data_IF_669093262576
#
_entry.id   IF_669093262576
#
_cell.length_a   1.000
_cell.length_b   1.000
_cell.length_c   1.000
_cell.angle_alpha   90.00
_cell.angle_beta   90.00
_cell.angle_gamma   90.00
#
_symmetry.space_group_name_H-M   'P 1'
#
loop_
_entity.id
_entity.type
_entity.pdbx_description
1 polymer ?
#
# COMPACT_ATOMS: atom_id res chain seq x y z
N UNK A 1 22.41 8.27 41.51
CA UNK A 1 21.24 7.27 40.85
C UNK A 1 22.32 6.27 40.74
N UNK A 2 21.04 4.79 40.16
CA UNK A 2 22.29 3.64 40.16
C UNK A 2 22.08 3.42 38.56
N UNK A 3 23.36 2.66 37.73
CA UNK A 3 23.34 2.61 36.27
C UNK A 3 21.72 1.74 35.81
N UNK A 4 21.32 0.94 36.50
CA UNK A 4 19.91 -0.09 36.84
C UNK A 4 18.93 1.21 35.85
N UNK A 5 18.50 2.28 36.70
CA UNK A 5 17.83 3.24 36.23
C UNK A 5 17.75 4.17 35.37
N UNK A 6 18.78 4.25 34.99
CA UNK A 6 19.53 5.02 33.86
C UNK A 6 18.79 3.90 32.51
N UNK A 7 19.40 3.11 32.66
CA UNK A 7 19.32 2.00 31.51
C UNK A 7 17.58 1.38 31.02
N UNK A 8 17.21 1.66 32.44
CA UNK A 8 15.76 1.11 32.52
C UNK A 8 15.24 2.57 32.13
N UNK A 9 15.48 3.96 32.07
CA UNK A 9 14.97 5.24 31.09
C UNK A 9 14.99 5.52 29.78
N UNK A 10 16.44 4.73 29.62
CA UNK A 10 16.94 4.50 28.14
C UNK A 10 16.05 3.53 27.07
N UNK A 11 15.53 2.59 27.91
CA UNK A 11 15.01 1.40 27.15
C UNK A 11 13.87 1.81 27.25
N UNK A 12 12.69 2.57 27.77
CA UNK A 12 11.66 3.93 27.85
C UNK A 12 11.49 4.49 26.60
N UNK A 13 12.69 5.02 26.58
CA UNK A 13 12.62 6.05 25.79
C UNK A 13 13.13 5.42 23.98
N UNK A 14 13.57 4.52 24.15
CA UNK A 14 13.80 4.19 23.31
C UNK A 14 12.33 3.32 22.50
N UNK A 15 11.67 2.61 23.32
CA UNK A 15 10.54 2.21 22.88
C UNK A 15 9.52 3.07 22.73
N UNK A 16 9.38 4.05 23.09
CA UNK A 16 8.83 5.28 22.83
C UNK A 16 9.09 5.96 21.87
N UNK A 17 10.77 6.12 20.91
CA UNK A 17 11.04 6.55 19.69
C UNK A 17 10.58 5.73 18.45
N UNK A 18 10.13 4.41 18.94
CA UNK A 18 9.85 3.10 18.51
C UNK A 18 8.71 3.43 17.78
N UNK A 19 7.88 3.49 18.80
CA UNK A 19 6.78 3.42 18.62
C UNK A 19 6.00 4.54 17.82
N UNK A 20 6.84 5.79 17.86
CA UNK A 20 6.31 7.34 17.13
C UNK A 20 6.73 6.52 15.60
N UNK A 21 7.97 6.22 15.53
CA UNK A 21 8.34 5.86 13.80
C UNK A 21 6.89 5.20 13.50
N UNK A 22 6.55 3.58 14.21
CA UNK A 22 5.92 3.19 13.20
C UNK A 22 4.13 4.47 13.40
N UNK A 23 4.07 4.34 14.10
CA UNK A 23 2.53 5.55 14.03
C UNK A 23 2.96 6.43 12.62
N UNK A 24 3.96 7.45 12.73
CA UNK A 24 4.30 7.96 11.18
C UNK A 24 4.63 7.23 9.70
N UNK A 25 4.86 6.14 9.96
CA UNK A 25 5.04 5.57 8.47
C UNK A 25 3.67 5.18 8.23
N UNK A 26 2.55 4.17 9.52
CA UNK A 26 1.26 3.73 9.40
C UNK A 26 0.52 5.41 9.08
N UNK A 27 0.93 6.48 9.21
CA UNK A 27 0.43 7.72 8.62
C UNK A 27 0.39 7.62 7.33
N UNK A 28 1.97 7.76 6.63
CA UNK A 28 2.45 8.18 5.26
C UNK A 28 1.64 6.80 4.47
N UNK A 29 1.58 5.57 4.77
CA UNK A 29 0.56 4.43 4.11
C UNK A 29 -0.69 5.20 3.64
N UNK A 30 -2.02 5.73 5.42
CA UNK A 30 -2.70 6.47 5.31
C UNK A 30 -3.26 7.56 4.00
N UNK A 31 -1.87 8.51 3.93
CA UNK A 31 -1.96 9.32 3.33
C UNK A 31 -1.48 9.35 1.97
N UNK A 32 -0.84 8.24 1.72
CA UNK A 32 0.32 7.10 0.04
C UNK A 32 -1.80 6.65 -0.70
N UNK A 33 -2.72 5.77 0.21
CA UNK A 33 -3.54 5.84 -0.21
C UNK A 33 -5.24 6.57 -0.17
N UNK A 34 -4.95 7.72 0.55
CA UNK A 34 -5.79 8.97 -0.36
C UNK A 34 -5.71 9.59 -1.02
N UNK A 35 -4.40 9.72 -1.28
CA UNK A 35 -3.82 10.24 -2.41
C UNK A 35 -4.07 9.37 -3.78
N UNK A 36 -3.71 8.04 -3.48
CA UNK A 36 -4.37 7.46 -4.49
C UNK A 36 -5.69 7.70 -4.97
N UNK A 37 -6.77 7.83 -3.97
CA UNK A 37 -7.76 7.40 -3.89
C UNK A 37 -8.78 8.81 -4.90
N UNK A 38 -7.79 9.76 -4.79
CA UNK A 38 -7.99 11.03 -5.28
C UNK A 38 -7.67 10.99 -6.91
N UNK A 39 -6.02 10.42 -7.40
CA UNK A 39 -5.37 10.84 -8.56
C UNK A 39 -6.79 9.34 -9.26
N UNK A 40 -7.15 8.72 -8.75
CA UNK A 40 -7.63 7.42 -9.75
C UNK A 40 -9.32 7.89 -9.65
N UNK A 41 -9.79 9.23 -9.08
CA UNK A 41 -10.93 9.13 -8.74
C UNK A 41 -11.60 8.57 -8.65
N UNK A 42 -11.52 7.28 -7.56
CA UNK A 42 -12.17 6.02 -7.05
C UNK A 42 -13.77 6.56 -5.82
N UNK A 43 -14.65 6.14 -6.46
CA UNK A 43 -15.87 6.31 -5.96
C UNK A 43 -15.55 6.55 -4.76
N UNK A 44 -16.06 7.86 -3.78
CA UNK A 44 -16.36 8.30 -2.46
C UNK A 44 -17.33 6.93 -1.73
N UNK A 45 -18.50 6.02 -2.06
CA UNK A 45 -18.69 5.00 -1.91
C UNK A 45 -18.55 3.67 -1.15
N UNK A 46 -19.02 2.76 -0.64
CA UNK A 46 -18.36 1.79 -0.75
C UNK A 46 -19.37 0.98 -1.33
N UNK A 47 -18.30 -0.57 -2.08
CA UNK A 47 -19.30 -1.81 -2.11
C UNK A 47 -19.11 -2.64 -1.13
N UNK A 48 -20.36 -3.72 -1.39
CA UNK A 48 -20.40 -4.70 -0.68
C UNK A 48 -19.47 -5.97 -1.11
N UNK A 49 -19.18 -6.68 -0.22
CA UNK A 49 -18.63 -8.32 -0.26
C UNK A 49 -19.00 -9.03 0.91
N UNK A 50 -19.16 -10.34 0.36
CA UNK A 50 -19.49 -11.20 1.51
C UNK A 50 -19.06 -10.70 3.32
N UNK A 51 -17.82 -10.22 3.36
CA UNK A 51 -17.44 -9.75 4.71
C UNK A 51 -18.05 -8.58 5.21
N UNK A 52 -18.67 -8.02 3.91
CA UNK A 52 -19.56 -6.18 4.79
C UNK A 52 -19.09 -5.10 3.31
N UNK A 53 -19.34 -4.14 3.91
CA UNK A 53 -18.99 -2.59 3.11
C UNK A 53 -17.55 -2.40 3.27
N UNK A 54 -16.97 -1.93 2.12
CA UNK A 54 -15.17 -2.08 1.99
C UNK A 54 -15.42 -0.74 0.76
N UNK A 55 -14.32 0.24 1.03
CA UNK A 55 -14.24 1.28 0.06
C UNK A 55 -13.18 0.93 -0.77
N UNK A 56 -13.35 1.65 -2.10
CA UNK A 56 -12.72 1.09 -3.46
C UNK A 56 -11.44 0.95 -3.28
N UNK A 57 -10.71 1.89 -2.68
CA UNK A 57 -8.85 1.87 -2.31
C UNK A 57 -9.30 1.51 -0.93
N UNK A 58 -8.55 0.25 -0.84
CA UNK A 58 -7.66 -0.01 1.03
C UNK A 58 -6.89 -0.20 0.94
N UNK A 59 -6.45 0.08 2.14
CA UNK A 59 -5.33 -0.73 2.99
C UNK A 59 -5.25 -1.68 3.62
N UNK A 60 -4.63 -2.97 3.03
CA UNK A 60 -4.52 -4.42 3.66
C UNK A 60 -2.78 -4.20 4.91
N UNK A 61 -3.06 -5.51 5.64
CA UNK A 61 -2.12 -5.70 6.08
C UNK A 61 -1.34 -6.96 5.45
N UNK A 62 0.12 -6.54 5.29
CA UNK A 62 0.98 -7.88 5.17
C UNK A 62 1.88 -8.76 6.38
N UNK A 63 1.16 -9.88 6.13
CA UNK A 63 1.58 -10.89 6.95
C UNK A 63 1.77 -12.05 6.70
N UNK A 64 2.91 -12.59 6.93
CA UNK A 64 3.40 -13.78 6.84
C UNK A 64 3.13 -14.16 4.93
N UNK A 65 3.55 -13.71 4.34
CA UNK A 65 3.65 -13.63 2.75
C UNK A 65 1.76 -13.37 2.42
N UNK A 66 0.82 -12.86 3.00
CA UNK A 66 -0.47 -13.07 2.35
C UNK A 66 -1.09 -11.61 2.96
N UNK A 67 -2.03 -11.12 2.27
CA UNK A 67 -3.14 -9.75 2.77
C UNK A 67 -3.96 -9.87 3.96
N UNK A 68 -3.90 -9.45 4.57
CA UNK A 68 -5.18 -9.65 5.52
C UNK A 68 -6.27 -8.14 6.01
N UNK A 69 -6.87 -8.14 6.35
CA UNK A 69 -7.92 -6.71 6.72
C UNK A 69 -6.86 -6.42 8.22
N UNK A 70 -6.59 -5.44 8.27
CA UNK A 70 -5.73 -4.66 8.95
C UNK A 70 -6.50 -4.60 10.17
N UNK A 71 -6.16 -5.63 11.54
CA UNK A 71 -7.06 -5.20 12.75
C UNK A 71 -6.09 -4.14 13.93
N UNK A 72 -5.45 -3.51 13.60
CA UNK A 72 -4.06 -2.60 13.88
C UNK A 72 -3.59 -1.51 13.22
N UNK A 73 -1.81 -1.60 13.79
CA UNK A 73 -1.24 -1.44 12.83
C UNK A 73 -0.68 -1.98 11.87
N UNK A 74 -1.00 -1.16 10.71
CA UNK A 74 -0.82 -1.93 8.98
C UNK A 74 0.65 -2.51 9.17
N UNK A 75 1.70 -1.65 9.21
CA UNK A 75 3.19 -1.90 9.66
C UNK A 75 2.89 -2.30 11.29
N UNK A 76 3.62 -3.22 11.35
CA UNK A 76 4.19 -3.37 12.84
C UNK A 76 5.39 -4.03 12.62
N UNK A 77 6.45 -4.40 11.94
CA UNK A 77 7.27 -4.37 11.72
C UNK A 77 7.91 -4.03 10.71
N UNK A 78 9.48 -3.91 10.58
CA UNK A 78 10.43 -3.89 9.04
C UNK A 78 11.42 -4.85 8.51
N UNK A 79 11.26 -5.04 7.78
CA UNK A 79 12.78 -6.35 7.27
C UNK A 79 13.73 -5.95 7.80
N UNK A 80 15.02 -6.57 7.22
CA UNK A 80 16.18 -6.24 6.94
C UNK A 80 16.64 -4.98 6.24
N UNK A 81 15.82 -4.34 5.37
CA UNK A 81 15.99 -3.20 4.79
C UNK A 81 15.77 -2.44 5.18
N UNK A 82 14.73 -2.63 6.44
CA UNK A 82 13.89 -1.05 7.15
C UNK A 82 12.99 -0.99 6.63
N UNK A 83 12.46 -1.74 5.52
CA UNK A 83 11.17 -1.90 4.93
C UNK A 83 10.13 -1.92 5.58
N UNK A 84 9.24 -0.90 5.35
CA UNK A 84 7.84 -1.88 6.02
C UNK A 84 6.93 -1.51 5.02
N UNK A 85 6.03 -3.59 4.95
CA UNK A 85 5.72 -3.70 3.98
C UNK A 85 3.84 -3.81 4.18
N UNK A 86 3.25 -3.11 3.04
CA UNK A 86 1.46 -3.21 3.35
C UNK A 86 0.82 -3.37 2.03
N UNK A 87 0.11 -3.83 1.74
CA UNK A 87 -0.95 -3.94 0.91
C UNK A 87 -2.17 -2.98 0.21
N UNK A 88 -1.88 -1.99 -1.45
CA UNK A 88 -2.68 -1.55 -1.50
C UNK A 88 -3.90 -2.30 -2.09
N UNK A 89 -4.71 -2.12 -2.53
CA UNK A 89 -6.26 -3.03 -2.79
C UNK A 89 -6.65 -1.56 -3.39
N UNK A 90 -7.31 -1.96 -4.99
CA UNK A 90 -8.08 -1.28 -6.12
C UNK A 90 -9.42 -2.28 -6.35
N UNK A 91 -10.83 -2.12 -6.20
CA UNK A 91 -11.70 -2.23 -6.77
C UNK A 91 -11.78 -1.99 -8.27
N UNK A 92 -12.42 -2.09 -9.63
CA UNK A 92 -12.62 -1.68 -10.35
C UNK A 92 -13.46 -2.47 -10.96
N UNK A 93 -14.35 -1.41 -11.45
CA UNK A 93 -15.85 -2.31 -12.35
C UNK A 93 -15.54 -1.87 -13.68
N UNK A 94 -16.63 -2.89 -14.44
CA UNK A 94 -17.40 -2.34 -16.12
C UNK A 94 -18.00 -1.61 -16.10
N UNK A 95 -18.54 -1.44 -14.88
CA UNK A 95 -19.80 -0.75 -14.96
C UNK A 95 -20.18 -0.73 -13.33
N UNK A 96 -21.25 0.44 -12.79
CA UNK A 96 -21.53 0.42 -11.47
C UNK A 96 -22.39 -0.37 -10.70
N UNK A 97 -23.20 -1.55 -11.89
CA UNK A 97 -23.76 -2.38 -11.25
C UNK A 97 -23.16 -3.75 -11.28
N UNK A 98 -22.34 -3.80 -11.79
CA UNK A 98 -21.99 -5.08 -12.26
C UNK A 98 -21.07 -5.78 -11.18
N UNK A 99 -20.92 -7.46 -11.35
CA UNK A 99 -20.70 -7.96 -9.66
C UNK A 99 -20.52 -9.30 -10.39
N UNK A 100 -19.13 -10.42 -9.98
CA UNK A 100 -18.79 -9.50 -8.80
C UNK A 100 -17.40 -8.62 -9.46
N UNK A 101 -17.09 -7.61 -8.29
CA UNK A 101 -15.94 -6.61 -9.01
C UNK A 101 -14.74 -6.90 -9.29
N UNK A 102 -13.62 -6.35 -10.31
CA UNK A 102 -12.41 -6.84 -10.08
C UNK A 102 -11.33 -6.42 -9.19
N UNK A 103 -10.95 -7.35 -7.95
CA UNK A 103 -10.08 -6.45 -7.21
C UNK A 103 -8.45 -6.87 -7.57
N UNK A 104 -7.72 -5.83 -7.62
CA UNK A 104 -6.30 -5.41 -8.00
C UNK A 104 -5.66 -5.24 -6.74
N UNK A 105 -4.58 -5.71 -5.99
CA UNK A 105 -3.30 -5.85 -5.04
C UNK A 105 -2.20 -5.47 -5.82
N UNK A 106 -1.79 -4.46 -4.88
CA UNK A 106 -0.44 -4.49 -4.97
C UNK A 106 0.50 -4.09 -3.87
N UNK A 107 1.50 -5.21 -3.59
CA UNK A 107 1.91 -4.76 -2.59
C UNK A 107 3.38 -3.84 -2.41
N UNK A 108 3.39 -3.06 -1.62
CA UNK A 108 4.05 -1.75 -1.17
C UNK A 108 4.84 -1.60 -0.20
N UNK A 109 6.34 -1.35 -0.50
CA UNK A 109 7.46 -1.39 1.25
C UNK A 109 7.30 0.29 0.67
N UNK A 110 7.64 0.84 2.21
CA UNK A 110 7.83 1.79 2.46
C UNK A 110 9.12 2.25 3.15
N UNK A 111 9.90 3.16 3.01
CA UNK A 111 11.15 3.04 4.08
C UNK A 111 11.69 4.07 4.05
N UNK A 112 11.77 5.68 5.51
CA UNK A 112 11.78 6.58 5.94
C UNK A 112 13.53 6.98 5.58
N UNK A 113 13.51 7.99 4.75
CA UNK A 113 14.55 8.68 4.30
C UNK A 113 14.43 10.07 5.46
N UNK A 114 16.05 10.80 5.41
CA UNK A 114 15.95 12.41 5.86
C UNK A 114 15.08 13.19 5.24
N UNK A 115 14.82 12.93 3.96
CA UNK A 115 14.10 13.94 3.50
C UNK A 115 13.09 13.25 2.15
N UNK A 116 12.63 12.18 1.93
CA UNK A 116 12.40 11.85 1.62
C UNK A 116 11.44 10.36 1.84
N UNK A 117 10.64 9.63 0.81
CA UNK A 117 10.11 8.62 1.62
C UNK A 117 10.48 7.18 -0.04
N UNK A 118 11.34 6.41 0.39
CA UNK A 118 12.18 5.24 -0.62
C UNK A 118 10.32 4.53 -0.33
N UNK A 119 10.05 3.90 -1.96
CA UNK A 119 8.76 3.26 -1.79
C UNK A 119 9.19 2.41 -3.09
N UNK A 120 9.03 0.63 -2.60
CA UNK A 120 8.93 -0.34 -3.16
C UNK A 120 7.70 -0.54 -3.88
N UNK A 121 7.92 -1.24 -5.29
CA UNK A 121 6.76 -1.35 -6.03
C UNK A 121 7.47 -2.90 -6.59
N UNK A 122 7.40 -3.80 -6.05
CA UNK A 122 8.31 -5.37 -6.46
C UNK A 122 7.60 -5.91 -7.76
N UNK A 123 6.21 -5.65 -7.91
CA UNK A 123 5.11 -6.07 -8.87
C UNK A 123 5.80 -5.75 -10.05
N UNK A 124 6.43 -4.09 -10.00
CA UNK A 124 6.91 -3.49 -11.10
C UNK A 124 8.64 -3.60 -11.49
N UNK A 125 9.24 -4.17 -10.23
CA UNK A 125 10.63 -4.16 -10.34
C UNK A 125 11.01 -2.81 -10.31
N UNK A 126 10.82 -1.65 -8.97
CA UNK A 126 10.92 -0.37 -9.31
C UNK A 126 11.04 -0.17 -7.74
N UNK A 127 12.01 1.39 -7.45
CA UNK A 127 11.88 1.67 -6.28
C UNK A 127 11.63 3.56 -6.33
N UNK A 128 11.16 3.86 -5.95
CA UNK A 128 10.89 5.70 -6.18
C UNK A 128 11.54 6.07 -4.96
N UNK A 129 11.95 7.46 -4.88
CA UNK A 129 12.30 8.04 -4.09
C UNK A 129 11.30 9.47 -4.24
N UNK A 130 9.67 9.53 -3.23
CA UNK A 130 9.02 10.31 -3.07
C UNK A 130 9.93 11.62 -2.30
N UNK A 131 9.73 12.78 -2.61
CA UNK A 131 10.23 13.81 -1.80
C UNK A 131 9.45 14.29 -0.58
N UNK A 132 9.38 14.21 0.58
CA UNK A 132 9.31 14.93 1.34
C UNK A 132 8.93 16.72 1.31
N UNK A 133 7.55 16.85 1.63
CA UNK A 133 7.35 18.53 1.07
C UNK A 133 7.02 19.31 1.94
N UNK A 134 6.76 18.27 3.42
CA UNK A 134 7.06 18.86 4.86
C UNK A 134 6.70 17.44 5.73
N UNK A 135 6.92 17.79 7.16
CA UNK A 135 7.01 16.35 7.62
C UNK A 135 5.80 15.04 7.93
N UNK A 136 4.66 15.96 7.45
CA UNK A 136 3.36 15.09 7.46
C UNK A 136 3.08 14.54 5.99
N UNK A 137 3.38 15.47 4.96
CA UNK A 137 3.52 15.02 3.52
C UNK A 137 4.52 14.91 2.72
N UNK A 138 4.24 13.64 2.20
CA UNK A 138 5.12 13.30 0.79
C UNK A 138 4.38 13.24 -0.55
N UNK A 139 5.38 13.76 -1.65
CA UNK A 139 4.25 13.71 -2.76
C UNK A 139 4.84 12.50 -3.63
N UNK A 140 4.02 11.78 -3.65
CA UNK A 140 3.28 10.20 -4.66
C UNK A 140 3.16 9.90 -6.18
N UNK A 141 3.19 10.99 -6.15
CA UNK A 141 2.68 11.60 -7.99
C UNK A 141 3.29 10.53 -8.33
N UNK A 142 4.65 9.81 -8.56
CA UNK A 142 5.71 9.22 -9.20
C UNK A 142 4.65 7.96 -9.04
N UNK A 143 4.82 7.67 -7.99
CA UNK A 143 4.55 6.09 -7.70
C UNK A 143 2.83 5.64 -8.04
N UNK A 144 1.58 6.85 -7.85
CA UNK A 144 0.64 6.83 -8.34
C UNK A 144 0.89 6.48 -9.62
N UNK A 145 1.59 7.04 -10.96
CA UNK A 145 1.50 6.52 -12.18
C UNK A 145 2.16 5.22 -12.27
N UNK A 146 3.20 4.74 -11.43
CA UNK A 146 3.97 3.89 -11.55
C UNK A 146 2.73 2.65 -11.09
N UNK A 147 1.63 2.84 -10.35
CA UNK A 147 0.70 1.78 -9.54
C UNK A 147 -0.27 2.16 -10.61
N UNK A 148 -0.57 2.33 -10.96
CA UNK A 148 -1.85 2.36 -12.16
C UNK A 148 -0.97 1.89 -13.94
N UNK A 149 0.26 1.73 -14.12
CA UNK A 149 0.89 1.20 -15.22
C UNK A 149 1.32 -0.24 -14.75
N UNK A 150 1.27 -0.44 -13.73
CA UNK A 150 1.13 -1.83 -13.06
C UNK A 150 -0.15 -2.51 -13.39
N UNK A 151 -1.05 -1.65 -12.57
CA UNK A 151 -2.44 -2.45 -12.70
C UNK A 151 -3.10 -2.72 -14.62
N UNK A 152 -2.64 -1.28 -15.19
CA UNK A 152 -3.16 -1.89 -16.80
C UNK A 152 -2.13 -2.63 -17.14
N UNK A 153 -1.23 -2.98 -17.20
CA UNK A 153 -0.75 -4.18 -18.13
C UNK A 153 -1.33 -5.20 -17.08
N UNK A 154 -1.63 -5.32 -15.90
CA UNK A 154 -2.51 -6.40 -15.44
C UNK A 154 -4.00 -6.86 -16.27
N UNK A 155 -4.53 -5.58 -16.34
CA UNK A 155 -5.64 -5.39 -17.30
C UNK A 155 -5.42 -5.78 -18.70
N UNK A 156 -4.73 -5.24 -19.72
CA UNK A 156 -4.22 -5.83 -20.92
C UNK A 156 -4.02 -6.86 -20.96
N UNK A 157 -3.62 -7.79 -20.50
CA UNK A 157 -3.26 -9.48 -20.37
C UNK A 157 -4.56 -10.02 -20.00
N UNK A 158 -5.18 -10.01 -21.53
CA UNK A 158 -5.94 -11.40 -22.37
C UNK A 158 -5.73 -12.32 -22.67
N UNK A 159 -4.99 -13.43 -22.18
CA UNK A 159 -4.75 -14.51 -22.31
C UNK A 159 -5.34 -15.38 -23.28
N UNK A 160 -6.22 -14.80 -23.82
CA UNK A 160 -7.23 -15.28 -25.22
C UNK A 160 -7.20 -14.42 -26.31
N UNK A 161 -6.43 -13.29 -26.29
CA UNK A 161 -6.29 -12.42 -27.53
C UNK A 161 -5.12 -13.09 -27.98
N UNK A 162 -5.80 -14.11 -29.38
CA UNK A 162 -4.70 -14.55 -30.16
C UNK A 162 -5.18 -16.19 -30.46
N UNK A 163 -6.12 -16.20 -29.42
CA UNK A 163 -7.01 -17.96 -29.91
C UNK A 163 -8.21 -17.54 -30.96
N UNK A 164 -8.66 -16.89 -31.22
CA UNK A 164 -9.68 -16.57 -32.79
C UNK A 164 -8.77 -16.77 -33.66
N UNK A 165 -8.95 -18.17 -34.22
CA UNK A 165 -9.64 -18.08 -35.97
C UNK A 165 -8.80 -19.41 -36.19
N UNK A 166 -9.29 -20.30 -36.13
CA UNK A 166 -9.70 -21.41 -37.27
C UNK A 166 -10.07 -22.65 -36.70
N UNK A 167 -11.82 -22.17 -37.14
CA UNK A 167 -12.68 -22.98 -36.98
C UNK A 167 -12.75 -24.41 -38.22
N UNK A 168 -11.95 -25.57 -38.34
CA UNK A 168 -12.04 -26.22 -39.32
C UNK A 168 -13.59 -26.69 -39.96
N UNK A 169 -13.86 -26.30 -41.45
CA UNK A 169 -14.60 -26.51 -42.05
C UNK A 169 -14.60 -27.84 -42.22
#
# INVERSE_FOLDING_TARGET
MGIFSELCGAYSNSEGRKLQFFRKLNDQTRHLRDGFSKYVESPTGKYSTDDGEVPYVRLLAWQDGQYEEPSGMLISRLDDDLVGWFGLSLAVEHDANSWPKSVYRSLIGLKWLPDAMEVHLPEMDRVIVAPRVDDDKTDYSAVYQSIVEGIHRQLAFDPFEGRSAKAPR
#
